data_IF_516720481225
#
_entry.id   IF_516720481225
#
_cell.length_a   1.000
_cell.length_b   1.000
_cell.length_c   1.000
_cell.angle_alpha   90.00
_cell.angle_beta   90.00
_cell.angle_gamma   90.00
#
_symmetry.space_group_name_H-M   'P 1'
#
loop_
_entity.id
_entity.type
_entity.pdbx_description
1 polymer ?
#
# COMPACT_ATOMS: atom_id res chain seq x y z
N UNK A 1 -0.98 -2.72 13.58
CA UNK A 1 -2.71 -3.82 13.17
C UNK A 1 -2.91 -2.67 11.39
N UNK A 2 -3.32 -1.60 10.99
CA UNK A 2 -3.50 -1.35 10.11
C UNK A 2 -2.47 -1.94 8.95
N UNK A 3 -1.19 -1.53 9.15
CA UNK A 3 -0.36 -1.85 7.91
C UNK A 3 -0.49 -3.13 7.92
N UNK A 4 -0.38 -4.28 8.57
CA UNK A 4 -0.31 -5.73 8.55
C UNK A 4 -1.73 -5.99 7.58
N UNK A 5 -2.67 -5.48 8.26
CA UNK A 5 -4.00 -5.51 7.13
C UNK A 5 -3.95 -5.35 6.05
N UNK A 6 -3.08 -3.81 5.85
CA UNK A 6 -3.58 -3.39 4.74
C UNK A 6 -2.75 -4.27 3.29
N UNK A 7 -1.00 -5.26 3.95
CA UNK A 7 -0.28 -5.89 3.59
C UNK A 7 -1.24 -7.45 2.80
N UNK A 8 -1.64 -7.47 4.07
CA UNK A 8 -2.85 -9.25 3.78
C UNK A 8 -3.80 -8.65 2.37
N UNK A 9 -4.25 -7.54 2.70
CA UNK A 9 -5.41 -7.62 1.31
C UNK A 9 -4.79 -6.71 0.18
N UNK A 10 -3.74 -7.38 -0.28
CA UNK A 10 -2.85 -7.05 -1.11
C UNK A 10 -3.80 -7.76 -2.62
N UNK A 11 -4.06 -9.07 -2.66
CA UNK A 11 -4.87 -10.21 -3.31
C UNK A 11 -6.22 -9.28 -3.15
N UNK A 12 -6.88 -9.06 -2.27
CA UNK A 12 -8.46 -8.48 -2.38
C UNK A 12 -8.22 -7.29 -2.89
N UNK A 13 -7.32 -6.01 -2.72
CA UNK A 13 -7.89 -4.76 -3.11
C UNK A 13 -7.64 -5.33 -5.26
N UNK A 14 -6.91 -5.91 -5.53
CA UNK A 14 -6.80 -6.37 -7.19
C UNK A 14 -8.43 -6.98 -7.63
N UNK A 15 -9.14 -7.89 -6.98
CA UNK A 15 -9.80 -8.66 -6.89
C UNK A 15 -10.82 -7.50 -7.09
N UNK A 16 -11.56 -6.53 -6.59
CA UNK A 16 -12.44 -5.52 -6.08
C UNK A 16 -12.02 -4.41 -7.09
N UNK A 17 -11.37 -4.28 -7.48
CA UNK A 17 -10.98 -3.37 -8.99
C UNK A 17 -10.94 -4.15 -10.26
N UNK A 18 -11.19 -5.83 -10.37
CA UNK A 18 -12.00 -6.34 -11.52
C UNK A 18 -10.23 -6.50 -12.05
N UNK A 19 -9.14 -6.70 -11.06
CA UNK A 19 -7.76 -6.92 -11.69
C UNK A 19 -7.75 -8.13 -11.22
N UNK A 20 -6.17 -9.04 -12.05
CA UNK A 20 -6.14 -10.59 -11.45
C UNK A 20 -4.96 -10.17 -10.31
N UNK A 21 -5.23 -10.92 -9.60
CA UNK A 21 -4.03 -10.79 -8.11
C UNK A 21 -2.68 -11.21 -8.57
N UNK A 22 -1.79 -10.65 -9.25
CA UNK A 22 -0.40 -11.23 -9.77
C UNK A 22 0.14 -12.30 -8.68
N UNK A 23 0.63 -12.65 -8.93
CA UNK A 23 1.74 -13.83 -8.43
C UNK A 23 2.97 -13.54 -7.48
N UNK A 24 3.50 -12.22 -8.36
CA UNK A 24 4.57 -11.53 -8.11
C UNK A 24 4.76 -11.49 -6.65
N UNK A 25 5.71 -12.03 -6.08
CA UNK A 25 6.04 -11.72 -4.69
C UNK A 25 6.89 -10.27 -4.48
N UNK A 26 6.06 -9.70 -3.15
CA UNK A 26 6.59 -7.96 -2.67
C UNK A 26 6.97 -7.93 -1.87
N UNK A 27 7.91 -7.48 -1.45
CA UNK A 27 9.04 -7.23 -0.13
C UNK A 27 8.36 -5.65 0.53
N UNK A 28 7.84 -5.66 1.50
CA UNK A 28 7.26 -4.33 1.87
C UNK A 28 8.03 -4.04 3.27
N UNK A 29 8.73 -3.36 3.26
CA UNK A 29 9.50 -2.46 4.46
C UNK A 29 9.03 -1.15 5.02
N UNK A 30 8.24 -0.97 6.22
CA UNK A 30 7.76 0.02 6.47
C UNK A 30 8.54 0.74 8.22
N UNK A 31 8.99 1.72 8.09
CA UNK A 31 9.62 2.71 9.06
C UNK A 31 8.66 2.86 9.97
N UNK A 32 8.42 2.33 11.46
CA UNK A 32 7.65 2.65 12.28
C UNK A 32 7.73 3.78 12.41
N UNK A 33 6.76 4.56 13.52
CA UNK A 33 7.20 5.93 14.26
C UNK A 33 8.15 6.30 15.13
N UNK A 34 8.83 4.91 15.18
CA UNK A 34 10.03 4.63 16.36
C UNK A 34 10.80 4.27 15.98
N UNK A 35 11.13 4.31 14.43
CA UNK A 35 12.13 4.10 13.75
C UNK A 35 12.76 2.36 13.49
N UNK A 36 11.81 1.71 14.32
CA UNK A 36 12.12 0.31 13.73
C UNK A 36 11.34 -0.07 12.50
N UNK A 37 11.91 -1.03 11.68
CA UNK A 37 11.87 -1.63 10.52
C UNK A 37 10.81 -2.73 10.83
N UNK A 38 9.78 -2.38 10.08
CA UNK A 38 8.45 -3.79 9.89
C UNK A 38 8.70 -4.21 8.25
N UNK A 39 8.82 -5.04 8.61
CA UNK A 39 9.24 -6.09 7.24
C UNK A 39 8.01 -7.19 6.94
N UNK A 40 7.30 -7.20 5.01
CA UNK A 40 6.40 -8.41 5.00
C UNK A 40 6.82 -8.96 3.59
N UNK A 41 6.88 -10.11 3.74
CA UNK A 41 7.19 -10.77 2.45
C UNK A 41 8.95 -11.59 2.13
N UNK A 42 9.36 -12.18 1.06
CA UNK A 42 10.72 -12.04 1.16
C UNK A 42 11.65 -11.33 0.84
N UNK A 43 12.90 -12.03 1.46
CA UNK A 43 13.41 -10.78 1.60
C UNK A 43 14.22 -10.33 -0.30
N UNK A 44 13.86 -11.44 -1.16
CA UNK A 44 14.60 -11.68 -2.39
C UNK A 44 13.79 -11.50 -3.03
N UNK A 45 12.42 -10.56 -2.73
CA UNK A 45 11.39 -10.61 -3.96
C UNK A 45 11.93 -9.50 -4.62
N UNK A 46 11.19 -9.79 -6.08
CA UNK A 46 11.50 -8.70 -7.20
C UNK A 46 11.29 -7.29 -7.02
N UNK A 47 9.97 -7.26 -6.21
CA UNK A 47 9.33 -6.18 -6.37
C UNK A 47 9.46 -5.54 -4.83
N UNK A 48 9.20 -4.32 -4.70
CA UNK A 48 9.00 -3.46 -3.23
C UNK A 48 8.12 -2.75 -2.97
N UNK A 49 8.30 -2.48 -1.93
CA UNK A 49 7.74 -1.16 -1.00
C UNK A 49 8.26 -0.63 0.12
N UNK A 50 8.43 0.83 -0.40
CA UNK A 50 9.26 1.57 0.98
C UNK A 50 8.58 2.80 1.67
N UNK A 51 8.69 2.97 3.17
CA UNK A 51 8.21 4.37 3.08
C UNK A 51 7.57 4.59 5.03
N UNK A 52 7.33 5.36 5.25
CA UNK A 52 6.60 5.97 6.44
C UNK A 52 5.41 4.82 6.81
N UNK A 53 5.02 3.83 7.66
CA UNK A 53 4.12 3.15 8.25
C UNK A 53 2.64 4.06 8.44
N UNK A 54 3.12 5.29 9.02
CA UNK A 54 1.47 5.99 8.76
C UNK A 54 1.09 6.33 7.59
N UNK A 55 1.83 6.79 6.70
CA UNK A 55 1.79 6.92 5.19
C UNK A 55 0.81 5.75 4.27
N UNK A 56 1.78 4.42 4.29
CA UNK A 56 1.17 3.02 4.21
C UNK A 56 -0.71 3.40 4.56
N UNK A 57 -0.73 3.51 6.08
CA UNK A 57 -1.88 3.33 6.61
C UNK A 57 -2.87 4.37 6.53
N UNK A 58 -2.23 5.14 5.75
CA UNK A 58 -3.06 6.51 5.46
C UNK A 58 -3.27 6.16 3.87
N UNK A 59 -2.55 5.55 3.30
CA UNK A 59 -3.00 5.03 1.62
C UNK A 59 -4.20 3.79 2.02
N UNK A 60 -3.71 2.93 2.37
CA UNK A 60 -4.40 1.96 2.46
C UNK A 60 -6.28 1.71 3.34
N UNK A 61 -5.89 3.34 4.05
CA UNK A 61 -7.28 3.09 4.35
C UNK A 61 -8.29 4.61 3.71
N UNK A 62 -7.74 4.62 2.47
CA UNK A 62 -8.31 5.78 1.60
C UNK A 62 -8.36 7.12 1.99
N UNK A 63 -7.66 7.82 3.25
CA UNK A 63 -7.32 9.12 3.92
C UNK A 63 -6.63 9.81 3.18
N UNK A 64 -5.32 9.50 2.48
CA UNK A 64 -4.61 10.37 1.65
C UNK A 64 -4.40 9.70 -0.08
N UNK A 65 -4.19 10.48 -1.07
CA UNK A 65 -3.68 10.00 -2.04
C UNK A 65 -2.20 9.60 -2.17
N UNK A 66 -2.11 8.67 -3.04
CA UNK A 66 -0.48 8.48 -3.27
C UNK A 66 0.25 9.44 -3.52
N UNK A 67 0.04 10.09 -3.99
CA UNK A 67 0.65 11.62 -4.54
C UNK A 67 1.62 12.42 -3.05
N UNK A 68 0.79 12.23 -2.09
CA UNK A 68 0.84 13.01 -0.61
C UNK A 68 1.53 12.52 -0.10
N UNK A 69 2.19 10.93 -0.21
CA UNK A 69 2.64 10.13 0.55
C UNK A 69 3.87 9.66 0.36
N UNK A 70 4.98 9.86 1.16
CA UNK A 70 6.15 9.45 1.09
C UNK A 70 6.54 8.00 0.77
N UNK A 71 5.53 7.22 0.12
CA UNK A 71 6.25 5.63 -0.40
C UNK A 71 6.59 5.94 -1.76
N UNK A 72 7.72 4.76 -1.50
CA UNK A 72 8.05 4.26 -2.73
C UNK A 72 7.86 3.13 -3.20
N UNK A 73 7.27 2.62 -4.72
CA UNK A 73 6.96 1.36 -5.27
C UNK A 73 8.28 1.11 -6.12
N UNK A 74 9.45 -0.20 -6.43
CA UNK A 74 10.02 -0.35 -7.12
C UNK A 74 9.48 -1.65 -7.52
N UNK A 75 8.94 -1.83 -8.89
CA UNK A 75 8.32 -2.93 -9.82
C UNK A 75 6.93 -2.43 -10.05
N UNK A 76 6.65 -3.26 -10.81
CA UNK A 76 5.30 -2.78 -11.91
C UNK A 76 4.00 -3.22 -10.95
N UNK A 77 3.85 -3.93 -10.14
CA UNK A 77 2.96 -4.71 -9.39
C UNK A 77 2.79 -3.98 -8.21
N UNK A 78 4.37 -3.48 -7.69
CA UNK A 78 3.93 -2.72 -6.51
C UNK A 78 3.70 -1.55 -6.79
N UNK A 79 3.68 -0.82 -7.75
CA UNK A 79 3.30 0.21 -8.24
C UNK A 79 1.47 0.36 -8.70
N UNK A 80 1.15 -0.50 -9.16
CA UNK A 80 0.33 -0.65 -9.45
C UNK A 80 -0.92 -1.07 -8.00
N UNK A 81 -0.53 -1.74 -7.18
CA UNK A 81 -0.52 -2.32 -6.05
C UNK A 81 -0.95 -0.52 -5.27
N UNK A 82 0.38 -0.04 -5.17
CA UNK A 82 -0.33 1.13 -4.32
C UNK A 82 -1.44 2.40 -4.89
N UNK A 83 -1.68 1.97 -6.05
CA UNK A 83 -2.71 2.79 -6.87
C UNK A 83 -4.47 2.26 -6.47
N UNK A 84 -4.26 1.20 -6.02
CA UNK A 84 -5.34 0.26 -5.35
C UNK A 84 -5.84 -0.24 -3.95
N UNK A 85 -4.84 0.62 -3.37
CA UNK A 85 -4.76 -0.05 -2.17
C UNK A 85 -5.57 0.02 -1.08
N UNK A 86 -6.45 -1.48 -0.70
CA UNK A 86 -7.08 -0.92 0.28
C UNK A 86 -7.22 -1.82 1.54
N UNK A 87 -7.46 -1.88 2.59
CA UNK A 87 -7.83 -2.44 4.02
C UNK A 87 -8.91 -2.91 4.64
N UNK A 88 -10.09 -2.54 3.39
CA UNK A 88 -11.49 -3.03 4.37
C UNK A 88 -12.34 -3.49 3.00
N UNK A 89 -13.47 -4.29 4.10
CA UNK A 89 -14.48 -4.98 3.09
C UNK A 89 -15.42 -4.14 2.13
N UNK A 90 -15.87 -3.60 1.14
CA UNK A 90 -16.75 -2.99 0.14
C UNK A 90 -15.74 -2.84 -0.93
N UNK A 91 -17.20 -2.16 -2.10
CA UNK A 91 -16.52 -1.71 -3.42
C UNK A 91 -15.30 -0.70 -3.31
N UNK A 92 -14.59 -0.69 -4.45
CA UNK A 92 -13.50 0.35 -4.12
C UNK A 92 -14.05 1.87 -4.08
N UNK A 93 -13.80 2.28 -2.97
CA UNK A 93 -14.39 4.06 -2.66
C UNK A 93 -13.65 4.73 -4.08
N UNK A 94 -13.87 5.76 -4.51
CA UNK A 94 -13.82 7.02 -5.26
C UNK A 94 -12.40 7.63 -5.38
N UNK A 95 -11.55 6.87 -4.37
CA UNK A 95 -10.55 7.38 -4.07
C UNK A 95 -10.41 8.63 -3.38
N UNK A 96 -8.74 10.06 -3.12
CA UNK A 96 -8.53 11.13 -3.03
C UNK A 96 -8.14 11.62 -4.16
N UNK A 97 -8.59 13.36 -4.12
CA UNK A 97 -7.71 13.66 -5.12
C UNK A 97 -6.20 14.16 -4.39
N UNK A 98 -4.94 14.57 -5.24
CA UNK A 98 -3.98 14.94 -5.30
C UNK A 98 -4.38 16.31 -4.22
N UNK A 99 -2.97 16.39 -3.16
CA UNK A 99 -2.92 18.04 -2.98
C UNK A 99 -4.36 18.18 -1.46
N UNK A 100 -4.81 17.51 -1.36
CA UNK A 100 -5.61 17.02 0.13
C UNK A 100 -4.81 17.11 1.46
N UNK A 101 -4.17 18.36 1.67
CA UNK A 101 -3.40 18.95 2.63
C UNK A 101 -4.34 20.05 3.16
N UNK A 102 -5.43 19.96 4.18
CA UNK A 102 -5.55 21.40 4.66
C UNK A 102 -4.52 21.49 6.00
N UNK A 103 -3.83 22.55 6.19
CA UNK A 103 -3.04 23.25 6.82
C UNK A 103 -2.85 22.75 8.59
#
# INVERSE_FOLDING_TARGET
HVAHLGVRTRGFSFLVNGRQPPATEIRVELTAPDGEVWTWGPEDAPERVTGPALDFCLLVTQRRHRADLALVAEGETADQWLDIAQAFAGPPGTGRKPGGREA
#
